data_IF_252397518249
#
_entry.id   IF_252397518249
#
_cell.length_a   1.000
_cell.length_b   1.000
_cell.length_c   1.000
_cell.angle_alpha   90.00
_cell.angle_beta   90.00
_cell.angle_gamma   90.00
#
_symmetry.space_group_name_H-M   'P 1'
#
loop_
_entity.id
_entity.type
_entity.pdbx_description
1 polymer ?
#
# COMPACT_ATOMS: atom_id res chain seq x y z
N UNK A 1 16.29 -10.06 11.15
CA UNK A 1 16.26 -9.11 10.35
C UNK A 1 16.55 -9.39 8.94
N UNK A 2 15.35 -9.43 8.17
CA UNK A 2 15.56 -10.02 6.91
C UNK A 2 15.11 -9.11 5.61
N UNK A 3 15.85 -8.51 4.99
CA UNK A 3 15.49 -7.71 4.08
C UNK A 3 14.66 -8.24 2.94
N UNK A 4 12.99 -7.60 2.31
CA UNK A 4 12.34 -8.49 1.00
C UNK A 4 12.16 -7.86 0.34
N UNK A 5 12.61 -6.64 0.49
CA UNK A 5 12.59 -5.82 -0.87
C UNK A 5 13.18 -4.29 -0.96
N UNK A 6 14.01 -4.37 -1.64
CA UNK A 6 13.84 -2.31 -1.62
C UNK A 6 13.14 -1.93 -2.79
N UNK A 7 12.65 -0.98 -2.23
CA UNK A 7 11.65 0.00 -2.91
C UNK A 7 12.24 1.69 -3.37
N UNK A 8 11.90 2.27 -4.07
CA UNK A 8 12.31 3.57 -4.12
C UNK A 8 12.33 4.58 -3.26
N UNK A 9 10.73 4.47 -2.37
CA UNK A 9 10.32 4.99 -1.66
C UNK A 9 10.79 4.89 0.19
N UNK A 10 11.21 3.66 0.00
CA UNK A 10 11.54 3.04 1.02
C UNK A 10 12.09 1.46 1.31
N UNK A 11 12.60 0.77 2.35
CA UNK A 11 12.78 -0.75 2.30
C UNK A 11 11.81 -1.37 3.30
N UNK A 12 11.38 -2.69 2.80
CA UNK A 12 10.79 -3.64 3.28
C UNK A 12 11.41 -4.61 4.18
N UNK A 13 11.21 -4.87 5.60
CA UNK A 13 12.16 -5.99 6.15
C UNK A 13 10.94 -7.47 6.72
N UNK A 14 11.45 -8.50 7.09
CA UNK A 14 11.04 -9.54 8.24
C UNK A 14 11.62 -8.59 9.70
N UNK A 15 10.79 -9.12 10.08
CA UNK A 15 11.33 -8.77 12.12
C UNK A 15 10.30 -9.81 12.49
N UNK A 16 11.04 -10.72 13.54
CA UNK A 16 10.50 -11.20 14.91
C UNK A 16 9.97 -10.91 15.68
N UNK A 17 9.21 -10.38 16.26
CA UNK A 17 8.08 -9.67 16.75
C UNK A 17 7.34 -11.00 17.84
N UNK A 18 7.48 -11.20 19.08
CA UNK A 18 7.02 -12.19 19.77
C UNK A 18 7.24 -13.58 19.56
N UNK A 19 7.89 -14.26 18.59
CA UNK A 19 7.74 -15.12 17.42
C UNK A 19 7.29 -15.15 16.46
N UNK A 20 6.44 -14.49 15.95
CA UNK A 20 5.68 -13.63 14.85
C UNK A 20 6.40 -13.22 13.95
N UNK A 21 6.66 -13.34 12.46
CA UNK A 21 7.17 -12.47 11.31
C UNK A 21 5.90 -11.11 11.53
N UNK A 22 6.65 -10.26 11.21
CA UNK A 22 6.23 -9.01 11.11
C UNK A 22 6.65 -8.14 9.89
N UNK A 23 5.87 -7.24 9.43
CA UNK A 23 7.02 -6.18 8.60
C UNK A 23 7.61 -4.80 9.32
N UNK A 24 8.46 -4.92 8.91
CA UNK A 24 9.09 -3.23 9.12
C UNK A 24 9.11 -2.56 7.87
N UNK A 25 8.41 -1.41 7.80
CA UNK A 25 8.68 -0.42 6.62
C UNK A 25 9.87 0.72 7.21
N UNK A 26 10.81 1.07 6.40
CA UNK A 26 11.33 2.20 6.67
C UNK A 26 11.32 3.09 5.46
N UNK A 27 11.26 4.28 5.18
CA UNK A 27 11.33 5.19 4.54
C UNK A 27 12.99 5.68 4.33
N UNK A 28 13.53 5.64 3.04
CA UNK A 28 14.71 6.60 3.02
C UNK A 28 15.15 7.64 2.45
N UNK A 29 16.13 8.13 3.05
CA UNK A 29 16.54 9.34 3.43
C UNK A 29 16.41 9.55 1.62
N UNK A 30 16.57 10.79 0.89
CA UNK A 30 16.57 10.71 -0.57
C UNK A 30 17.67 12.33 -0.37
N UNK A 31 19.29 11.81 -0.60
CA UNK A 31 20.10 12.59 -1.28
C UNK A 31 20.37 13.94 -1.74
N UNK A 32 19.22 13.72 -2.64
CA UNK A 32 19.08 15.21 -3.63
C UNK A 32 17.84 16.32 -2.96
N UNK A 33 17.22 15.72 -1.69
CA UNK A 33 16.54 16.96 -1.31
C UNK A 33 17.22 17.47 0.41
N UNK A 34 16.81 18.67 0.48
CA UNK A 34 17.56 19.64 1.26
C UNK A 34 17.15 18.21 2.35
N UNK A 35 17.72 18.12 3.76
CA UNK A 35 18.03 17.22 4.61
C UNK A 35 17.00 17.54 5.77
N UNK A 36 16.41 19.19 5.91
CA UNK A 36 14.88 19.49 7.32
C UNK A 36 13.82 19.25 6.48
N UNK A 37 13.65 19.22 5.09
CA UNK A 37 12.83 18.79 3.97
C UNK A 37 12.04 17.39 3.52
N UNK A 38 13.32 16.70 3.54
CA UNK A 38 13.38 15.25 3.71
C UNK A 38 12.70 14.79 4.30
N UNK A 39 13.36 14.76 6.01
CA UNK A 39 12.81 14.67 7.17
C UNK A 39 11.47 15.23 7.47
N UNK A 40 11.13 15.66 6.80
CA UNK A 40 9.42 16.50 7.01
C UNK A 40 8.62 15.19 6.32
N UNK A 41 9.16 15.50 5.19
CA UNK A 41 8.24 14.67 4.15
C UNK A 41 8.45 13.09 4.55
N UNK A 42 9.12 12.68 4.73
CA UNK A 42 9.30 11.21 5.44
C UNK A 42 8.57 11.18 6.58
N UNK A 43 8.82 11.84 7.87
CA UNK A 43 7.97 11.81 8.77
C UNK A 43 5.92 11.69 8.69
N UNK A 44 5.10 12.79 7.79
CA UNK A 44 4.30 13.42 7.34
C UNK A 44 4.08 11.79 6.55
N UNK A 45 4.51 11.22 5.53
CA UNK A 45 3.99 10.32 4.95
C UNK A 45 4.38 8.97 5.53
N UNK A 46 4.55 8.93 6.46
CA UNK A 46 4.78 8.33 7.33
C UNK A 46 3.68 7.75 8.41
N UNK A 47 3.19 8.45 8.74
CA UNK A 47 2.38 9.30 9.93
C UNK A 47 0.58 8.69 8.88
N UNK A 48 0.46 9.70 7.59
CA UNK A 48 0.04 9.47 6.57
C UNK A 48 -0.72 8.54 6.49
N UNK A 49 0.55 7.13 6.23
CA UNK A 49 0.13 6.32 5.77
C UNK A 49 -0.32 5.22 6.75
N UNK A 50 -0.14 5.13 8.31
CA UNK A 50 -0.63 4.48 8.86
C UNK A 50 -1.72 5.09 9.72
N UNK A 51 -2.24 6.29 9.26
CA UNK A 51 -3.74 6.56 9.63
C UNK A 51 -4.75 6.21 8.68
N UNK A 52 -4.01 6.11 7.12
CA UNK A 52 -5.52 5.21 6.48
C UNK A 52 -5.26 4.39 5.94
N UNK A 53 -3.96 3.15 6.59
CA UNK A 53 -4.62 1.99 6.80
C UNK A 53 -4.84 1.26 7.96
N UNK A 54 -5.45 2.26 9.14
CA UNK A 54 -6.30 1.96 10.36
C UNK A 54 -7.79 2.45 9.55
N UNK A 55 -7.45 4.13 9.14
CA UNK A 55 -8.71 4.32 8.90
C UNK A 55 -9.50 3.47 7.84
N UNK A 56 -9.40 3.15 7.00
CA UNK A 56 -10.05 2.24 5.42
C UNK A 56 -10.49 0.87 6.78
N UNK A 57 -10.02 0.35 7.34
CA UNK A 57 -10.32 -0.85 8.15
C UNK A 57 -11.93 -0.42 8.79
N UNK A 58 -12.68 0.28 9.25
CA UNK A 58 -13.43 1.35 9.05
C UNK A 58 -14.33 1.19 8.24
N UNK A 59 -13.64 1.20 7.35
CA UNK A 59 -14.86 1.23 5.79
C UNK A 59 -15.00 0.05 5.11
N UNK A 60 -14.81 -0.90 6.18
CA UNK A 60 -14.45 -2.65 5.85
C UNK A 60 -13.34 -2.83 4.58
N UNK A 61 -12.37 -2.47 4.72
CA UNK A 61 -11.80 -2.61 3.90
C UNK A 61 -10.30 -3.55 4.57
N UNK A 62 -9.97 -4.39 3.97
CA UNK A 62 -8.81 -5.41 4.75
C UNK A 62 -7.64 -4.68 4.51
N UNK A 63 -7.18 -4.28 5.74
CA UNK A 63 -4.92 -3.64 5.93
C UNK A 63 -4.65 -4.68 6.51
N UNK A 64 -2.93 -4.45 6.72
CA UNK A 64 -2.36 -5.41 7.62
C UNK A 64 -2.60 -4.25 9.09
N UNK A 65 -2.39 -4.77 9.91
CA UNK A 65 -2.70 -4.32 11.69
C UNK A 65 -1.38 -3.28 11.69
N UNK A 66 -1.18 -1.97 12.17
CA UNK A 66 -0.23 -1.16 12.41
C UNK A 66 -0.34 -1.25 13.61
N UNK A 67 0.94 -2.27 14.02
CA UNK A 67 1.57 -1.88 15.46
C UNK A 67 2.57 -0.93 16.25
N UNK A 68 3.30 -0.59 15.44
CA UNK A 68 3.90 0.79 16.12
C UNK A 68 4.12 1.62 14.51
N UNK A 69 4.15 2.91 14.91
CA UNK A 69 4.80 3.89 14.12
C UNK A 69 5.89 4.77 14.89
N UNK A 70 6.42 4.76 14.01
CA UNK A 70 8.29 5.61 15.03
C UNK A 70 8.46 6.78 14.37
N UNK A 71 8.11 7.83 14.37
CA UNK A 71 8.39 9.67 13.57
C UNK A 71 9.48 9.68 13.13
N UNK A 72 10.68 9.32 14.46
CA UNK A 72 11.86 10.21 14.61
C UNK A 72 12.79 9.27 13.41
N UNK A 73 12.75 7.97 13.14
CA UNK A 73 13.16 6.93 12.52
C UNK A 73 12.68 6.89 11.13
N UNK A 74 11.49 7.37 10.89
CA UNK A 74 10.48 7.23 9.91
C UNK A 74 9.66 5.70 9.36
N UNK A 75 9.99 4.88 10.42
CA UNK A 75 9.54 3.61 10.40
C UNK A 75 7.90 2.92 11.14
N UNK A 76 7.36 1.99 10.32
CA UNK A 76 6.27 1.78 10.61
C UNK A 76 6.40 -0.02 10.97
N UNK A 77 5.99 -0.60 12.24
CA UNK A 77 5.73 -1.63 12.20
C UNK A 77 4.24 -2.54 11.92
N UNK A 78 4.37 -3.34 11.29
CA UNK A 78 3.23 -3.55 10.99
C UNK A 78 2.57 -5.46 10.64
N UNK A 79 1.57 -6.01 10.67
CA UNK A 79 1.27 -7.55 10.49
C UNK A 79 1.66 -7.52 9.11
N UNK A 80 2.54 -8.87 9.19
CA UNK A 80 2.36 -9.67 7.96
C UNK A 80 1.65 -10.25 7.45
N UNK A 81 0.80 -9.99 6.31
CA UNK A 81 -0.06 -10.91 5.65
C UNK A 81 0.88 -11.58 4.90
N UNK A 82 0.24 -12.76 5.13
CA UNK A 82 0.99 -14.60 4.56
C UNK A 82 -0.24 -14.60 3.56
N UNK A 83 -0.08 -14.06 1.85
CA UNK A 83 -0.55 -14.34 0.63
C UNK A 83 -0.07 -14.24 -0.52
N UNK A 84 -0.39 -14.07 -1.60
CA UNK A 84 0.54 -13.98 -2.47
C UNK A 84 0.04 -12.57 -3.02
N UNK A 85 0.81 -11.99 -3.65
CA UNK A 85 0.80 -10.52 -4.21
C UNK A 85 -0.05 -10.73 -5.64
N UNK A 86 -0.87 -9.91 -5.93
CA UNK A 86 -2.16 -9.81 -6.87
C UNK A 86 -1.25 -9.39 -7.92
N UNK A 87 -0.50 -9.27 -8.60
CA UNK A 87 0.25 -9.42 -9.45
C UNK A 87 0.93 -10.51 -9.90
N UNK A 88 1.09 -11.24 -8.81
CA UNK A 88 1.82 -12.83 -9.39
C UNK A 88 0.47 -13.82 -9.38
N UNK A 89 -0.75 -13.56 -9.51
CA UNK A 89 -1.64 -14.90 -9.43
C UNK A 89 -1.97 -14.62 -11.17
N UNK A 90 -2.43 -16.01 -11.65
CA UNK A 90 -2.39 -16.29 -12.50
C UNK A 90 -3.75 -15.65 -13.11
N UNK A 91 -4.17 -15.63 -14.51
CA UNK A 91 -5.14 -15.41 -15.21
C UNK A 91 -6.70 -15.02 -14.51
N UNK A 92 -7.31 -16.34 -14.16
CA UNK A 92 -8.45 -16.59 -13.48
C UNK A 92 -8.63 -15.99 -12.19
N UNK A 93 -7.66 -16.12 -11.34
CA UNK A 93 -7.61 -15.36 -10.38
C UNK A 93 -7.33 -13.95 -9.88
N UNK A 94 -6.81 -13.68 -10.94
CA UNK A 94 -6.29 -12.09 -11.17
C UNK A 94 -7.50 -11.30 -11.82
N UNK A 95 -8.16 -11.65 -12.43
CA UNK A 95 -9.66 -10.97 -12.69
C UNK A 95 -10.27 -11.14 -11.85
N UNK A 96 -10.91 -12.04 -11.17
CA UNK A 96 -11.41 -12.47 -9.36
C UNK A 96 -11.05 -10.85 -8.44
N UNK A 97 -9.58 -10.93 -8.64
CA UNK A 97 -8.88 -10.24 -7.56
C UNK A 97 -9.04 -8.45 -8.33
N UNK A 98 -8.86 -8.59 -9.72
CA UNK A 98 -9.03 -7.08 -9.80
C UNK A 98 -10.65 -6.13 -9.63
N UNK A 99 -11.42 -7.22 -9.98
CA UNK A 99 -13.15 -7.06 -9.56
C UNK A 99 -13.14 -6.74 -8.24
N UNK A 100 -12.08 -7.65 -6.95
CA UNK A 100 -12.53 -6.61 -5.49
C UNK A 100 -11.66 -5.98 -5.49
N UNK A 101 -10.20 -5.54 -6.11
CA UNK A 101 -9.37 -4.20 -5.89
C UNK A 101 -10.35 -2.66 -6.32
N UNK A 102 -11.46 -2.92 -7.59
CA UNK A 102 -12.50 -2.06 -8.07
C UNK A 102 -13.41 -1.90 -7.12
N UNK A 103 -14.10 -2.96 -6.27
CA UNK A 103 -14.81 -2.37 -5.35
C UNK A 103 -14.25 -1.61 -4.20
N UNK A 104 -12.81 -2.29 -3.80
CA UNK A 104 -12.22 -1.04 -2.75
C UNK A 104 -12.06 0.16 -3.33
N UNK A 105 -11.49 0.19 -4.02
CA UNK A 105 -11.42 1.69 -5.20
C UNK A 105 -12.59 2.51 -4.80
N UNK A 106 -13.87 1.84 -5.27
CA UNK A 106 -15.30 2.60 -5.08
C UNK A 106 -15.42 3.08 -3.24
N UNK A 107 -14.77 2.06 -2.46
CA UNK A 107 -15.08 2.42 -1.19
C UNK A 107 -14.39 3.71 -0.82
N UNK A 108 -12.81 3.72 -0.87
CA UNK A 108 -11.69 4.51 -0.84
C UNK A 108 -12.54 6.14 -1.55
N UNK A 109 -12.76 6.31 -2.67
CA UNK A 109 -13.53 7.33 -3.70
C UNK A 109 -14.80 7.81 -2.85
N UNK A 110 -15.54 6.92 -2.68
CA UNK A 110 -16.75 7.31 -1.68
C UNK A 110 -16.59 8.26 -0.12
N UNK A 111 -14.99 7.58 0.16
CA UNK A 111 -14.45 8.20 1.81
C UNK A 111 -13.77 9.15 1.12
N UNK A 112 -13.78 9.93 -0.25
CA UNK A 112 -12.00 10.89 -0.24
C UNK A 112 -11.31 10.55 0.15
N UNK A 113 -10.90 9.37 -0.28
CA UNK A 113 -9.95 8.76 -0.18
C UNK A 113 -8.71 8.60 -1.50
N UNK A 114 -7.77 9.22 -2.13
CA UNK A 114 -7.14 8.52 -3.15
C UNK A 114 -6.15 7.85 -2.62
N UNK A 115 -5.77 6.68 -3.80
CA UNK A 115 -5.02 5.66 -3.42
C UNK A 115 -3.62 6.20 -3.45
N UNK A 116 -2.96 6.80 -5.22
CA UNK A 116 -1.96 7.54 -4.85
C UNK A 116 -1.18 6.77 -6.23
N UNK A 117 -1.38 4.91 -5.99
CA UNK A 117 -0.83 4.14 -6.38
C UNK A 117 -1.47 2.61 -6.33
N UNK A 118 -2.69 2.66 -7.20
CA UNK A 118 -3.43 1.82 -7.65
C UNK A 118 -2.95 0.72 -8.23
N UNK A 119 -1.91 -0.10 -8.10
CA UNK A 119 -1.38 -0.98 -8.59
C UNK A 119 -1.50 -2.28 -8.42
N UNK A 120 -1.41 -3.45 -8.71
CA UNK A 120 -1.59 -4.84 -8.19
C UNK A 120 -0.57 -5.32 -7.59
N UNK A 121 0.31 -4.54 -7.12
CA UNK A 121 1.55 -4.92 -6.38
C UNK A 121 1.66 -4.45 -4.85
N UNK A 122 0.52 -3.92 -5.10
CA UNK A 122 0.16 -2.99 -3.67
C UNK A 122 -1.17 -3.71 -3.18
N UNK A 123 -1.82 -5.08 -3.61
CA UNK A 123 -2.80 -5.87 -2.90
C UNK A 123 -2.36 -7.41 -2.93
N UNK A 124 -2.69 -8.28 -1.75
CA UNK A 124 -2.37 -9.47 -1.27
C UNK A 124 -3.69 -10.33 -1.41
N UNK A 125 -3.64 -11.23 -2.01
CA UNK A 125 -4.87 -12.15 -2.05
C UNK A 125 -4.37 -13.50 -0.83
N UNK A 126 -5.18 -13.29 0.36
CA UNK A 126 -4.98 -14.79 1.16
C UNK A 126 -6.69 -14.97 1.49
N UNK A 127 -6.78 -16.63 1.33
CA UNK A 127 -7.98 -16.81 1.00
C UNK A 127 -8.94 -16.54 0.65
N UNK A 128 -8.90 -16.05 -0.94
CA UNK A 128 -9.83 -15.35 -1.73
C UNK A 128 -10.21 -13.86 -1.25
N UNK A 129 -9.32 -13.72 0.28
CA UNK A 129 -9.69 -11.93 0.09
C UNK A 129 -8.76 -10.89 -0.16
N UNK A 130 -9.10 -9.96 -0.22
CA UNK A 130 -7.85 -9.06 -1.21
C UNK A 130 -7.59 -8.10 0.01
N UNK A 131 -6.08 -7.60 0.47
CA UNK A 131 -5.90 -7.23 1.62
C UNK A 131 -4.94 -6.01 0.74
N UNK A 132 -5.36 -4.40 1.22
CA UNK A 132 -4.67 -3.28 0.54
C UNK A 132 -3.56 -2.77 1.45
N UNK A 133 -1.83 -3.55 0.81
CA UNK A 133 -1.01 -3.20 2.14
C UNK A 133 -0.16 -2.06 1.44
N UNK A 134 -0.38 -1.02 1.19
CA UNK A 134 0.54 0.13 0.89
C UNK A 134 -0.59 1.28 0.50
N UNK A 135 -0.25 2.37 1.31
CA UNK A 135 -0.89 3.49 0.93
C UNK A 135 -0.49 5.08 1.18
N UNK A 136 1.30 4.61 0.77
CA UNK A 136 2.43 5.11 0.92
C UNK A 136 2.12 6.65 0.32
N UNK A 137 1.34 6.69 -0.87
CA UNK A 137 0.91 7.95 -1.75
C UNK A 137 -0.27 8.53 -1.19
N UNK A 138 -1.31 7.71 -0.50
CA UNK A 138 -2.37 7.91 -0.70
C UNK A 138 -2.80 9.47 0.06
N UNK A 139 -3.80 10.18 0.28
CA UNK A 139 -4.01 11.10 0.50
C UNK A 139 -5.83 11.65 0.38
N UNK A 140 -6.26 12.19 1.62
CA UNK A 140 -7.58 12.65 1.23
C UNK A 140 -7.80 13.83 0.12
N UNK A 141 -9.04 13.29 -0.89
CA UNK A 141 -9.35 14.06 -1.62
C UNK A 141 -10.63 14.06 -2.21
N UNK A 142 -11.21 14.92 -2.42
CA UNK A 142 -12.67 14.79 -2.69
C UNK A 142 -13.68 15.47 -4.22
N UNK A 143 -11.47 15.27 -4.69
CA UNK A 143 -11.38 16.23 -6.29
C UNK A 143 -11.44 14.66 -7.44
N UNK A 144 -12.46 15.03 -8.06
CA UNK A 144 -12.97 14.20 -9.47
C UNK A 144 -11.73 13.35 -10.18
N UNK A 145 -10.82 14.69 -10.80
CA UNK A 145 -9.43 14.22 -11.05
C UNK A 145 -8.67 13.81 -10.59
N UNK A 146 -8.72 13.91 -9.09
CA UNK A 146 -7.91 12.31 -8.39
C UNK A 146 -8.19 11.04 -8.18
N UNK A 147 -9.27 11.31 -8.39
CA UNK A 147 -10.25 9.94 -8.54
C UNK A 147 -9.79 9.44 -9.95
N UNK A 148 -10.01 10.06 -10.77
CA UNK A 148 -9.78 9.85 -12.33
C UNK A 148 -8.46 9.25 -12.25
N UNK A 149 -7.75 9.40 -11.91
CA UNK A 149 -5.62 9.09 -12.07
C UNK A 149 -5.46 7.79 -11.11
N UNK A 150 -6.22 7.38 -10.28
CA UNK A 150 -6.47 6.19 -9.79
C UNK A 150 -6.87 5.31 -10.72
N UNK A 151 -8.41 5.21 -11.27
CA UNK A 151 -8.84 4.43 -12.29
C UNK A 151 -7.80 4.33 -13.67
N UNK A 152 -7.30 5.34 -13.98
CA UNK A 152 -6.25 5.64 -14.99
C UNK A 152 -5.44 4.60 -14.65
N UNK A 153 -4.30 4.47 -13.72
CA UNK A 153 -3.34 4.23 -13.10
C UNK A 153 -3.65 2.72 -13.21
N UNK A 154 -4.77 2.02 -12.77
CA UNK A 154 -5.13 0.71 -12.33
C UNK A 154 -5.63 0.02 -14.01
N UNK A 155 -6.27 1.18 -14.47
CA UNK A 155 -6.42 0.86 -16.41
C UNK A 155 -5.54 0.61 -16.87
N UNK A 156 -4.39 1.58 -16.85
CA UNK A 156 -3.08 0.95 -17.64
C UNK A 156 -2.26 -0.45 -17.13
N UNK A 157 -2.23 -0.34 -16.27
CA UNK A 157 -1.57 -2.04 -15.53
C UNK A 157 -2.09 -3.01 -15.83
N UNK A 158 -3.44 -3.37 -16.00
CA UNK A 158 -4.55 -4.11 -16.37
C UNK A 158 -4.07 -4.38 -18.18
N UNK A 159 -3.82 -3.30 -18.55
CA UNK A 159 -3.60 -3.71 -20.40
C UNK A 159 -2.29 -3.92 -20.22
N UNK A 160 -1.34 -3.45 -19.75
CA UNK A 160 0.32 -4.16 -19.51
C UNK A 160 0.09 -5.70 -19.47
N UNK A 161 -0.93 -6.13 -18.39
CA UNK A 161 -0.80 -7.56 -17.77
C UNK A 161 -1.57 -8.47 -18.78
N UNK A 162 -2.31 -7.64 -19.86
CA UNK A 162 -3.13 -8.84 -21.04
C UNK A 162 -2.02 -9.06 -22.48
N UNK A 163 -0.83 -7.90 -22.13
CA UNK A 163 0.26 -8.23 -23.15
C UNK A 163 1.17 -9.36 -22.81
N UNK A 164 0.98 -10.33 -21.87
CA UNK A 164 1.74 -11.31 -21.52
C UNK A 164 0.97 -12.57 -21.13
N UNK A 165 -0.25 -12.79 -21.57
CA UNK A 165 -0.63 -13.96 -21.78
C UNK A 165 -0.92 -15.02 -23.19
#
# INVERSE_FOLDING_TARGET
MKLIKKGAEGDIFIKKLYNEDVILKTRKVKSYRHSILDSKIRKQRTIREATILTEVKSHGIRTPLVYQVNTEKCTMLMQKIDGVLVKDLGSMKLRLACAEIGKITAILHKNGIMHGDLTTSNFISKNNQIYAIDFGLAQKSIRIEDHAVDLRLFKEILKIGRAHV
#
